data_IF_591579780247
#
_entry.id   IF_591579780247
#
_cell.length_a   1.000
_cell.length_b   1.000
_cell.length_c   1.000
_cell.angle_alpha   90.00
_cell.angle_beta   90.00
_cell.angle_gamma   90.00
#
_symmetry.space_group_name_H-M   'P 1'
#
loop_
_entity.id
_entity.type
_entity.pdbx_description
1 polymer ?
#
# COMPACT_ATOMS: atom_id res chain seq x y z
N UNK A 1 3.23 -9.19 -7.52
CA UNK A 1 2.55 -10.70 -8.19
C UNK A 1 2.20 -11.45 -7.02
N UNK A 2 1.67 -11.29 -6.00
CA UNK A 2 0.70 -11.67 -5.00
C UNK A 2 -0.59 -12.32 -4.75
N UNK A 3 -0.39 -13.96 -4.88
CA UNK A 3 -1.43 -14.72 -4.47
C UNK A 3 -2.79 -14.26 -4.41
N UNK A 4 -3.94 -15.02 -4.95
CA UNK A 4 -5.31 -14.44 -4.29
C UNK A 4 -5.54 -15.12 -3.22
N UNK A 5 -5.40 -14.62 -1.77
CA UNK A 5 -6.23 -15.31 -0.21
C UNK A 5 -7.67 -16.12 -0.75
N UNK A 6 -7.26 -17.40 -1.10
CA UNK A 6 -9.06 -18.12 -1.61
C UNK A 6 -9.56 -17.56 -0.31
N UNK A 7 -10.85 -17.27 -0.21
CA UNK A 7 -12.10 -17.44 0.83
C UNK A 7 -12.02 -18.42 0.78
N UNK A 8 -11.53 -19.37 2.95
CA UNK A 8 -12.17 -20.05 3.33
C UNK A 8 -13.61 -20.90 3.10
N UNK A 9 -13.83 -21.36 1.75
CA UNK A 9 -15.02 -22.02 1.48
C UNK A 9 -15.49 -22.49 2.28
N UNK A 10 -17.29 -22.30 2.96
CA UNK A 10 -17.75 -22.97 4.04
C UNK A 10 -17.74 -24.37 3.70
N UNK A 11 -17.85 -24.93 2.35
CA UNK A 11 -17.92 -26.44 1.60
C UNK A 11 -17.26 -27.31 2.19
N UNK A 12 -15.84 -27.38 2.11
CA UNK A 12 -14.84 -27.90 2.95
C UNK A 12 -14.56 -28.87 3.77
N UNK A 13 -15.21 -28.17 5.03
CA UNK A 13 -15.95 -29.07 5.97
C UNK A 13 -16.79 -29.81 5.68
N UNK A 14 -17.63 -29.47 5.14
CA UNK A 14 -19.27 -30.10 5.35
C UNK A 14 -18.93 -31.06 3.96
N UNK A 15 -18.33 -31.20 3.41
CA UNK A 15 -17.61 -31.95 2.26
C UNK A 15 -16.71 -33.30 2.85
N UNK A 16 -16.23 -32.74 3.85
CA UNK A 16 -15.19 -33.98 4.68
C UNK A 16 -16.16 -34.99 5.62
N UNK A 17 -16.96 -34.21 6.38
CA UNK A 17 -18.07 -34.86 7.10
C UNK A 17 -19.30 -35.54 6.56
N UNK A 18 -19.45 -34.92 5.19
CA UNK A 18 -20.44 -35.92 4.16
C UNK A 18 -19.71 -37.41 3.69
N UNK A 19 -18.49 -36.96 3.83
CA UNK A 19 -17.62 -37.87 2.87
C UNK A 19 -17.24 -39.24 4.00
N UNK A 20 -17.13 -38.81 5.08
CA UNK A 20 -17.03 -39.65 6.18
C UNK A 20 -18.26 -40.43 6.95
N UNK A 21 -19.41 -39.65 6.38
CA UNK A 21 -21.09 -40.28 6.85
C UNK A 21 -21.28 -41.24 5.48
N UNK A 22 -20.72 -40.81 4.44
CA UNK A 22 -20.87 -41.84 3.57
C UNK A 22 -19.97 -42.75 3.35
N UNK A 23 -18.82 -42.71 3.74
CA UNK A 23 -17.89 -44.31 4.36
C UNK A 23 -19.00 -45.07 4.90
N UNK A 24 -19.43 -44.33 6.32
CA UNK A 24 -19.80 -45.13 7.43
C UNK A 24 -20.77 -46.21 6.81
N UNK A 25 -21.58 -45.30 5.87
CA UNK A 25 -22.94 -46.00 5.34
C UNK A 25 -22.55 -47.05 4.20
N UNK A 26 -21.94 -46.72 3.64
CA UNK A 26 -21.22 -47.62 2.49
C UNK A 26 -20.43 -49.07 3.54
N UNK A 27 -19.99 -48.74 4.31
CA UNK A 27 -19.10 -50.20 4.88
C UNK A 27 -20.32 -50.55 5.59
N UNK A 28 -21.60 -49.77 6.59
CA UNK A 28 -22.11 -51.11 7.08
C UNK A 28 -23.54 -51.41 6.05
N UNK A 29 -23.47 -50.48 5.10
CA UNK A 29 -24.56 -51.30 4.21
C UNK A 29 -23.75 -52.66 3.37
N UNK A 30 -22.48 -52.80 3.14
CA UNK A 30 -21.63 -53.32 2.82
C UNK A 30 -21.44 -55.28 3.54
N UNK A 31 -21.70 -54.90 4.91
CA UNK A 31 -21.60 -55.89 5.92
C UNK A 31 -22.53 -56.47 6.08
N UNK A 32 -24.07 -55.95 6.13
CA UNK A 32 -25.25 -56.04 6.39
C UNK A 32 -25.74 -57.15 5.15
N UNK A 33 -25.22 -56.64 3.72
CA UNK A 33 -25.64 -57.17 2.54
C UNK A 33 -24.37 -58.90 2.44
N UNK A 34 -23.54 -58.69 3.08
CA UNK A 34 -22.36 -59.67 3.51
C UNK A 34 -22.90 -60.57 4.01
N UNK A 35 -23.92 -59.89 5.17
CA UNK A 35 -24.47 -60.79 6.54
C UNK A 35 -25.46 -61.67 6.17
N UNK A 36 -26.25 -60.86 4.96
CA UNK A 36 -27.54 -61.22 4.67
C UNK A 36 -27.76 -62.35 3.40
N UNK A 37 -26.41 -62.38 3.19
CA UNK A 37 -26.20 -63.46 1.28
C UNK A 37 -25.85 -64.61 2.23
N UNK A 38 -24.42 -64.23 3.36
CA UNK A 38 -23.85 -65.55 3.77
C UNK A 38 -24.57 -66.72 4.94
N UNK A 39 -25.94 -65.72 5.41
CA UNK A 39 -26.00 -66.52 6.70
C UNK A 39 -27.93 -66.54 6.41
N UNK A 40 -28.31 -66.71 5.48
CA UNK A 40 -29.83 -67.21 4.86
C UNK A 40 -30.77 -68.07 5.35
N UNK A 41 -30.20 -68.93 6.42
CA UNK A 41 -30.52 -69.98 6.96
C UNK A 41 -31.15 -69.91 8.97
N UNK A 42 -30.41 -68.79 8.98
CA UNK A 42 -30.76 -68.88 10.74
C UNK A 42 -31.63 -67.40 10.57
N UNK A 43 -32.99 -67.04 10.88
CA UNK A 43 -33.65 -66.43 11.56
C UNK A 43 -33.26 -65.96 12.83
N UNK A 44 -32.08 -65.49 13.29
CA UNK A 44 -32.01 -64.75 14.48
C UNK A 44 -31.94 -63.38 14.66
N UNK A 45 -32.23 -62.63 15.49
CA UNK A 45 -32.04 -60.91 15.74
C UNK A 45 -31.00 -60.74 15.46
N UNK A 46 -29.55 -61.61 15.90
CA UNK A 46 -28.23 -61.45 16.20
C UNK A 46 -27.63 -60.52 14.83
N UNK A 47 -28.04 -60.85 13.71
CA UNK A 47 -27.59 -59.92 12.43
C UNK A 47 -27.59 -58.51 12.62
N UNK A 48 -28.94 -58.17 13.52
CA UNK A 48 -28.94 -56.53 13.21
C UNK A 48 -27.79 -55.87 14.36
N UNK A 49 -27.94 -57.15 15.87
CA UNK A 49 -26.79 -56.98 16.78
C UNK A 49 -25.33 -56.38 16.24
N UNK A 50 -24.84 -57.36 15.53
CA UNK A 50 -23.35 -57.61 14.75
C UNK A 50 -23.02 -56.64 13.46
N UNK A 51 -24.23 -55.95 13.15
CA UNK A 51 -24.08 -54.95 12.05
C UNK A 51 -23.66 -53.66 13.12
N UNK A 52 -24.73 -53.39 13.98
CA UNK A 52 -24.64 -52.22 14.43
C UNK A 52 -23.40 -52.14 15.77
N UNK A 53 -23.02 -53.43 15.91
CA UNK A 53 -21.14 -53.23 16.92
C UNK A 53 -20.31 -53.09 15.79
N UNK A 54 -20.60 -53.60 14.43
CA UNK A 54 -19.51 -53.42 13.48
C UNK A 54 -19.54 -51.67 13.30
N UNK A 55 -20.33 -51.10 12.72
CA UNK A 55 -20.45 -49.65 12.99
C UNK A 55 -20.07 -48.70 13.88
N UNK A 56 -20.36 -49.48 14.99
CA UNK A 56 -20.10 -48.39 16.20
C UNK A 56 -18.57 -48.71 16.09
N UNK A 57 -17.59 -49.68 15.91
CA UNK A 57 -16.50 -49.30 16.19
C UNK A 57 -15.70 -49.23 15.07
N UNK A 58 -16.18 -49.11 13.68
CA UNK A 58 -15.88 -47.79 12.26
C UNK A 58 -15.93 -46.92 13.01
N UNK A 59 -16.85 -46.36 13.16
CA UNK A 59 -17.11 -44.75 14.16
C UNK A 59 -16.08 -44.61 15.05
N UNK A 60 -15.62 -45.08 16.19
CA UNK A 60 -14.81 -44.80 17.39
C UNK A 60 -13.16 -44.89 16.46
N UNK A 61 -13.45 -46.01 15.78
CA UNK A 61 -11.84 -45.78 14.84
C UNK A 61 -11.94 -44.53 14.44
N UNK A 62 -13.04 -44.32 13.35
CA UNK A 62 -12.79 -43.21 12.74
C UNK A 62 -12.65 -41.89 13.70
N UNK A 63 -12.84 -41.64 14.69
CA UNK A 63 -13.41 -40.65 15.76
C UNK A 63 -11.67 -40.26 16.12
N UNK A 64 -11.35 -41.55 16.94
CA UNK A 64 -9.74 -41.80 17.12
C UNK A 64 -8.63 -41.12 15.79
N UNK A 65 -8.94 -41.34 14.98
CA UNK A 65 -7.83 -41.00 13.94
C UNK A 65 -8.18 -39.62 13.77
N UNK A 66 -9.37 -39.00 13.45
CA UNK A 66 -9.56 -37.68 13.05
C UNK A 66 -9.38 -37.00 14.04
N UNK A 67 -9.38 -37.55 15.89
CA UNK A 67 -9.04 -37.18 16.71
C UNK A 67 -7.62 -36.28 17.14
N UNK A 68 -6.33 -37.33 16.73
CA UNK A 68 -5.27 -37.71 16.73
C UNK A 68 -4.76 -36.54 15.44
N UNK A 69 -5.47 -36.72 14.73
CA UNK A 69 -4.68 -35.77 13.50
C UNK A 69 -5.36 -34.25 13.69
N UNK A 70 -6.50 -34.05 15.00
CA UNK A 70 -6.87 -32.80 14.39
C UNK A 70 -5.41 -32.18 16.00
N UNK A 71 -5.72 -33.20 16.34
CA UNK A 71 -4.44 -32.83 17.74
C UNK A 71 -2.53 -32.91 17.46
N UNK A 72 -2.84 -32.90 16.11
CA UNK A 72 -1.04 -33.33 15.59
C UNK A 72 -0.91 -31.75 15.80
N UNK A 73 -2.08 -31.44 14.36
CA UNK A 73 -2.49 -29.80 13.54
C UNK A 73 -2.52 -28.71 14.71
N UNK A 74 -3.16 -29.05 15.78
CA UNK A 74 -3.01 -28.26 16.96
C UNK A 74 -1.72 -27.96 17.32
N UNK A 75 -0.84 -29.09 17.75
CA UNK A 75 0.44 -29.43 18.16
C UNK A 75 1.66 -28.35 17.27
N UNK A 76 1.20 -28.43 15.85
CA UNK A 76 2.28 -28.25 15.26
C UNK A 76 1.88 -26.32 14.96
N UNK A 77 0.93 -26.49 15.10
CA UNK A 77 0.76 -24.63 15.28
C UNK A 77 1.11 -23.71 16.45
N UNK A 78 0.88 -24.92 17.36
CA UNK A 78 1.27 -24.45 19.00
C UNK A 78 2.80 -24.18 19.16
N UNK A 79 3.47 -24.95 18.61
CA UNK A 79 5.07 -25.42 18.50
C UNK A 79 5.24 -24.42 17.63
N UNK A 80 5.31 -24.24 16.65
CA UNK A 80 5.60 -23.22 15.63
C UNK A 80 5.23 -21.88 16.35
N UNK A 81 4.14 -21.21 16.94
CA UNK A 81 3.38 -20.35 17.90
C UNK A 81 4.78 -19.93 18.86
N UNK A 82 5.27 -21.17 19.63
CA UNK A 82 5.74 -21.03 20.46
C UNK A 82 7.62 -21.00 20.62
N UNK A 83 7.96 -21.43 18.83
CA UNK A 83 8.98 -20.92 18.63
C UNK A 83 9.57 -19.61 18.29
N UNK A 84 8.10 -19.19 17.70
CA UNK A 84 8.24 -17.42 16.85
C UNK A 84 8.31 -16.71 18.64
N UNK A 85 7.37 -16.94 19.77
CA UNK A 85 7.61 -16.51 20.66
C UNK A 85 9.26 -16.47 21.61
N UNK A 86 9.70 -17.50 21.72
CA UNK A 86 11.17 -17.81 21.91
C UNK A 86 12.03 -17.24 21.36
N UNK A 87 11.90 -17.31 20.05
CA UNK A 87 12.85 -16.10 19.58
C UNK A 87 12.45 -15.00 19.62
N UNK A 88 11.46 -14.34 19.52
CA UNK A 88 10.84 -12.71 19.85
C UNK A 88 11.76 -12.52 21.65
N UNK A 89 11.31 -13.40 22.34
CA UNK A 89 12.12 -13.49 23.75
C UNK A 89 13.70 -13.11 23.81
N UNK A 90 13.87 -14.25 23.42
CA UNK A 90 15.10 -14.37 23.39
C UNK A 90 15.94 -13.23 22.63
N UNK A 91 15.37 -12.52 21.80
CA UNK A 91 15.89 -11.13 20.85
C UNK A 91 15.48 -10.07 22.12
N UNK A 92 14.40 -10.09 22.71
CA UNK A 92 14.08 -9.10 23.71
C UNK A 92 14.85 -8.94 24.39
N UNK A 93 15.54 -10.46 25.13
CA UNK A 93 16.40 -10.19 26.38
C UNK A 93 17.94 -9.81 25.94
N UNK A 94 18.28 -9.82 24.63
CA UNK A 94 19.58 -9.27 24.29
C UNK A 94 19.17 -7.97 23.45
N UNK A 95 18.29 -7.38 23.53
CA UNK A 95 17.63 -5.96 23.27
C UNK A 95 17.60 -5.68 24.79
N UNK A 96 17.73 -6.32 25.69
CA UNK A 96 17.69 -5.48 27.65
C UNK A 96 19.31 -5.17 27.62
N UNK A 97 19.82 -5.51 26.87
CA UNK A 97 21.27 -5.11 26.61
C UNK A 97 21.22 -3.39 26.15
N UNK A 98 20.62 -3.10 25.22
CA UNK A 98 20.90 -1.88 24.56
C UNK A 98 20.27 -1.26 25.66
N UNK A 99 20.74 0.13 26.23
CA UNK A 99 20.41 1.08 27.49
C UNK A 99 18.71 2.07 26.70
N UNK A 100 18.07 1.34 26.58
CA UNK A 100 16.52 1.91 26.54
C UNK A 100 15.36 0.80 25.94
N UNK A 101 14.38 1.24 26.51
CA UNK A 101 12.93 1.11 26.29
C UNK A 101 12.78 1.20 24.94
N UNK A 102 13.57 1.51 23.64
CA UNK A 102 13.38 1.78 22.51
C UNK A 102 12.89 0.95 21.53
N UNK A 103 13.03 -0.55 21.32
CA UNK A 103 12.70 -1.66 20.41
C UNK A 103 10.99 -2.08 21.27
N UNK A 104 10.54 -2.19 22.27
CA UNK A 104 9.39 -2.14 23.06
C UNK A 104 8.48 -1.32 21.85
N UNK A 105 8.92 -0.05 22.31
CA UNK A 105 8.63 1.42 22.23
C UNK A 105 8.03 1.57 20.47
N UNK A 106 8.89 0.99 19.91
CA UNK A 106 9.12 1.13 18.61
C UNK A 106 8.01 0.05 17.65
N UNK A 107 7.81 -1.36 18.78
CA UNK A 107 6.66 -2.27 18.26
C UNK A 107 5.46 -2.00 18.74
N UNK A 108 5.31 -1.66 19.73
CA UNK A 108 4.01 -0.77 20.40
C UNK A 108 3.60 0.39 19.50
N UNK A 109 4.23 1.55 18.88
CA UNK A 109 3.95 2.40 18.32
C UNK A 109 3.45 2.31 17.13
N UNK A 110 4.25 1.14 16.11
CA UNK A 110 4.33 0.85 14.78
C UNK A 110 2.76 0.06 14.89
N UNK A 111 2.98 -1.02 15.65
CA UNK A 111 0.87 -1.55 15.96
C UNK A 111 -0.02 -0.51 16.04
N UNK A 112 -0.27 0.77 17.06
CA UNK A 112 -0.66 1.59 16.66
C UNK A 112 -1.27 2.25 15.69
N UNK A 113 -0.18 2.34 14.61
CA UNK A 113 0.07 3.31 13.13
C UNK A 113 -0.87 2.02 12.51
N UNK A 114 -0.61 0.90 12.56
CA UNK A 114 -0.88 -0.60 11.44
C UNK A 114 -2.27 -0.84 12.02
N UNK A 115 -2.60 -0.62 13.55
CA UNK A 115 -4.19 -1.18 13.42
C UNK A 115 -5.17 0.00 13.20
N UNK A 116 -4.83 1.45 13.04
CA UNK A 116 -5.77 3.12 13.44
C UNK A 116 -5.69 3.59 12.38
N UNK A 117 -4.56 3.55 11.72
CA UNK A 117 -3.95 4.56 10.42
C UNK A 117 -4.57 4.20 9.51
N UNK A 118 -4.79 5.48 8.55
CA UNK A 118 -4.99 4.77 6.57
C UNK A 118 -3.95 4.01 6.01
N UNK A 119 -4.48 3.01 5.27
CA UNK A 119 -3.16 2.08 4.59
C UNK A 119 -2.16 2.29 3.79
N UNK A 120 -1.88 3.44 3.89
CA UNK A 120 -0.45 4.57 3.37
C UNK A 120 0.31 4.47 4.83
N UNK A 121 0.28 4.56 5.49
CA UNK A 121 0.47 4.69 6.88
C UNK A 121 0.98 3.34 7.51
N UNK A 122 0.40 2.42 7.26
CA UNK A 122 0.79 1.09 7.46
C UNK A 122 1.90 0.53 6.47
N UNK A 123 1.86 0.67 5.11
CA UNK A 123 3.02 0.80 4.67
C UNK A 123 4.42 1.31 4.24
N UNK A 124 3.81 2.84 5.02
CA UNK A 124 4.92 3.87 5.53
C UNK A 124 5.41 3.16 6.86
N UNK A 125 5.06 2.49 7.42
CA UNK A 125 5.62 2.27 9.05
C UNK A 125 6.04 0.95 8.69
N UNK A 126 6.01 0.16 7.87
CA UNK A 126 6.72 -0.90 7.48
C UNK A 126 7.80 -1.06 6.88
N UNK A 127 7.57 0.09 6.18
CA UNK A 127 9.14 0.32 5.29
C UNK A 127 10.18 1.05 5.68
N UNK A 128 9.56 1.87 6.83
CA UNK A 128 10.62 2.53 7.54
C UNK A 128 11.30 1.56 8.81
N UNK A 129 10.27 0.52 9.72
CA UNK A 129 10.64 -0.66 10.52
C UNK A 129 12.12 -1.34 9.78
N UNK A 130 11.86 -1.94 8.11
CA UNK A 130 12.87 -2.62 7.27
C UNK A 130 13.31 -2.16 7.04
N UNK A 131 13.75 -0.38 6.63
CA UNK A 131 14.54 0.47 6.67
C UNK A 131 15.64 0.29 7.60
N UNK A 132 15.16 0.82 9.24
CA UNK A 132 16.11 0.38 9.95
C UNK A 132 16.60 -0.45 10.71
N UNK A 133 15.84 -1.83 10.18
CA UNK A 133 16.62 -2.87 10.12
C UNK A 133 17.88 -3.29 9.18
N UNK A 134 17.53 -2.63 7.66
CA UNK A 134 18.67 -2.82 6.94
C UNK A 134 19.74 -1.97 7.46
N UNK A 135 19.64 -0.01 8.33
CA UNK A 135 20.67 -0.09 8.54
C UNK A 135 21.79 -0.74 9.32
N UNK A 136 20.36 -1.30 10.70
CA UNK A 136 21.40 -1.76 11.36
C UNK A 136 21.78 -3.39 11.22
N UNK A 137 21.64 -4.27 10.30
CA UNK A 137 22.35 -5.06 9.29
C UNK A 137 23.78 -4.68 9.41
N UNK A 138 23.66 -3.47 8.21
CA UNK A 138 25.17 -2.90 7.29
C UNK A 138 25.96 -2.51 8.52
N UNK A 139 25.42 -1.93 9.81
CA UNK A 139 26.31 -1.46 10.31
C UNK A 139 26.91 -2.95 11.55
N UNK A 140 26.41 -4.22 11.37
CA UNK A 140 27.05 -5.41 11.58
C UNK A 140 28.32 -5.52 10.72
N UNK A 141 28.37 -5.01 9.81
CA UNK A 141 29.55 -4.84 8.72
C UNK A 141 30.21 -3.58 9.21
N UNK A 142 30.07 -2.36 9.81
CA UNK A 142 30.67 -1.69 10.79
C UNK A 142 30.23 -0.77 9.37
N UNK A 143 30.10 -0.59 8.90
CA UNK A 143 29.48 0.46 7.67
C UNK A 143 27.98 0.77 7.50
N UNK A 144 27.54 1.99 7.16
CA UNK A 144 26.49 1.90 6.38
C UNK A 144 26.33 3.40 5.47
N UNK A 145 25.87 3.15 4.43
CA UNK A 145 26.12 4.15 2.91
C UNK A 145 24.79 4.34 2.90
N UNK A 146 24.25 5.79 2.91
CA UNK A 146 22.98 5.97 2.47
C UNK A 146 22.79 6.72 1.28
N UNK A 147 22.10 6.88 0.22
CA UNK A 147 22.26 7.65 -1.07
C UNK A 147 21.14 8.95 -0.46
N UNK A 148 22.65 10.23 -0.99
CA UNK A 148 21.50 11.70 -0.86
C UNK A 148 22.14 11.97 0.21
N UNK A 149 20.72 13.34 -0.03
CA UNK A 149 20.98 14.05 1.24
C UNK A 149 19.78 13.58 2.27
N UNK A 150 19.92 12.93 3.48
CA UNK A 150 19.23 12.69 4.47
C UNK A 150 17.71 11.74 4.05
N UNK A 151 17.65 10.84 4.41
CA UNK A 151 16.58 10.20 4.28
C UNK A 151 15.34 10.80 3.76
N UNK A 152 15.35 10.24 2.98
CA UNK A 152 14.18 11.08 1.29
C UNK A 152 12.64 10.51 2.12
N UNK A 153 12.06 10.82 2.67
CA UNK A 153 10.65 10.95 3.34
C UNK A 153 9.78 10.54 2.06
N UNK A 154 10.13 11.55 1.06
CA UNK A 154 9.15 11.73 -0.04
C UNK A 154 9.92 10.20 -1.23
N UNK A 155 10.59 10.11 -0.77
CA UNK A 155 10.20 8.44 -1.71
C UNK A 155 10.23 7.37 -1.64
N UNK A 156 9.94 7.40 -0.08
CA UNK A 156 9.15 5.58 0.69
C UNK A 156 7.98 6.20 0.50
N UNK A 157 7.44 7.74 0.66
CA UNK A 157 6.09 7.56 0.72
C UNK A 157 5.47 7.60 -0.74
N UNK A 158 5.96 8.15 -2.16
CA UNK A 158 6.04 7.90 -3.34
C UNK A 158 5.42 6.18 -3.23
N UNK A 159 6.87 5.38 -3.00
CA UNK A 159 6.97 3.88 -3.15
C UNK A 159 5.74 3.32 -2.14
N UNK A 160 5.35 4.00 -1.15
CA UNK A 160 3.63 3.33 -0.42
C UNK A 160 2.54 3.99 -1.06
N UNK A 161 2.45 4.98 -2.00
CA UNK A 161 1.09 5.44 -2.70
C UNK A 161 0.84 4.49 -3.18
N UNK A 162 -0.80 4.15 -3.48
CA UNK A 162 -1.63 3.36 -3.92
C UNK A 162 -2.25 3.77 -4.97
N UNK A 163 -2.85 4.88 -4.96
CA UNK A 163 -4.30 5.62 -5.91
C UNK A 163 -3.49 6.55 -6.49
N UNK A 164 -3.25 7.70 -5.49
CA UNK A 164 -2.37 9.33 -6.35
C UNK A 164 -2.32 9.80 -5.02
N UNK A 165 -1.16 10.91 -6.01
CA UNK A 165 -0.08 12.02 -4.97
C UNK A 165 -0.88 13.01 -6.14
N UNK A 166 -1.40 14.19 -5.08
CA UNK A 166 -1.64 15.54 -5.42
C UNK A 166 -0.44 16.85 -4.75
N UNK A 167 0.38 17.37 -5.42
CA UNK A 167 1.17 18.18 -5.30
C UNK A 167 1.09 19.52 -5.75
N UNK A 168 1.64 20.31 -4.84
CA UNK A 168 1.62 21.84 -5.27
C UNK A 168 3.43 22.24 -4.89
N UNK A 169 3.70 22.73 -6.26
CA UNK A 169 4.83 23.61 -6.04
C UNK A 169 5.00 24.88 -6.28
N UNK A 170 5.34 25.88 -5.32
CA UNK A 170 5.66 27.33 -5.41
C UNK A 170 7.17 27.57 -6.32
N UNK A 171 7.39 28.80 -6.91
CA UNK A 171 9.06 29.08 -7.74
C UNK A 171 9.60 29.95 -6.74
N UNK A 172 9.27 30.02 -5.23
CA UNK A 172 10.21 30.45 -4.78
C UNK A 172 11.08 29.36 -3.38
N UNK A 173 11.13 28.33 -3.33
CA UNK A 173 10.95 26.75 -2.85
C UNK A 173 11.49 25.77 -3.73
N UNK A 174 11.26 26.04 -5.33
CA UNK A 174 11.93 25.45 -6.35
C UNK A 174 12.57 25.71 -7.16
N UNK A 175 13.42 26.97 -7.29
CA UNK A 175 14.42 27.88 -7.93
C UNK A 175 15.85 26.84 -7.95
N UNK A 176 15.86 25.76 -8.85
CA UNK A 176 16.95 24.92 -8.94
C UNK A 176 16.73 23.49 -8.85
N UNK A 177 15.61 22.93 -7.34
CA UNK A 177 15.60 21.80 -7.29
C UNK A 177 15.45 21.15 -8.52
N UNK A 178 14.26 21.41 -9.21
CA UNK A 178 14.40 20.41 -10.81
C UNK A 178 15.26 19.91 -11.32
N UNK A 179 16.35 20.69 -10.98
CA UNK A 179 17.49 20.47 -11.85
C UNK A 179 18.90 19.55 -11.36
N UNK A 180 18.69 19.21 -10.01
CA UNK A 180 18.64 18.52 -9.05
C UNK A 180 18.80 16.80 -8.85
N UNK A 181 19.67 15.77 -8.19
CA UNK A 181 20.02 14.39 -8.45
C UNK A 181 18.66 13.79 -7.62
N UNK A 182 18.06 14.64 -6.10
CA UNK A 182 16.82 14.08 -6.04
C UNK A 182 15.36 14.40 -6.34
N UNK A 183 15.68 15.58 -7.10
CA UNK A 183 14.40 15.61 -7.92
C UNK A 183 14.08 14.58 -9.37
N UNK A 184 15.23 14.21 -10.24
CA UNK A 184 15.36 13.08 -10.91
C UNK A 184 14.78 11.93 -10.15
N UNK A 185 15.70 11.62 -8.95
CA UNK A 185 14.93 10.39 -8.46
C UNK A 185 13.46 10.59 -7.68
N UNK A 186 13.11 11.48 -7.27
CA UNK A 186 11.75 12.05 -6.96
C UNK A 186 10.81 11.43 -8.17
N UNK A 187 10.96 11.92 -9.60
CA UNK A 187 10.37 12.31 -10.59
C UNK A 187 10.03 10.56 -11.01
N UNK A 188 11.70 9.67 -10.68
CA UNK A 188 11.33 8.39 -11.54
C UNK A 188 10.51 7.02 -10.56
N UNK A 189 10.80 7.53 -9.32
CA UNK A 189 9.59 7.01 -8.50
C UNK A 189 8.32 7.46 -8.77
N UNK A 190 7.99 8.09 -9.34
CA UNK A 190 6.23 8.80 -9.49
C UNK A 190 6.07 8.07 -11.18
N UNK A 191 7.11 8.16 -12.29
CA UNK A 191 7.28 7.25 -13.12
C UNK A 191 6.74 6.06 -12.83
N UNK A 192 8.01 5.28 -12.35
CA UNK A 192 7.60 4.33 -11.78
C UNK A 192 6.29 3.43 -11.25
N UNK A 193 5.59 3.97 -10.28
CA UNK A 193 4.18 3.90 -9.36
C UNK A 193 3.33 4.16 -10.56
N UNK A 194 3.54 5.47 -11.73
CA UNK A 194 2.20 5.49 -12.78
C UNK A 194 2.52 4.12 -13.42
N UNK A 195 3.43 3.61 -14.19
CA UNK A 195 3.82 2.42 -14.63
C UNK A 195 3.56 0.77 -14.37
N UNK A 196 3.82 1.04 -13.05
CA UNK A 196 3.20 -0.16 -12.31
C UNK A 196 1.73 -0.49 -12.92
N UNK A 197 1.82 -1.69 -13.32
CA UNK A 197 0.28 -2.38 -13.70
C UNK A 197 -0.31 -2.55 -12.25
N UNK A 198 0.35 -2.99 -10.93
CA UNK A 198 -0.49 -3.36 -10.33
C UNK A 198 -0.63 -2.27 -9.24
N UNK A 199 -0.62 -0.68 -9.43
CA UNK A 199 -0.99 0.33 -8.82
C UNK A 199 -1.16 1.46 -9.73
N UNK A 200 -0.49 1.41 -11.04
CA UNK A 200 -1.20 2.73 -12.04
C UNK A 200 -1.75 3.92 -11.22
N UNK A 201 -0.78 4.10 -10.37
CA UNK A 201 -1.57 5.73 -9.59
C UNK A 201 -1.85 6.79 -10.66
N UNK A 202 -2.55 7.78 -10.05
CA UNK A 202 -2.81 9.35 -10.73
C UNK A 202 -1.76 10.29 -10.27
N UNK A 203 -0.91 11.01 -10.86
CA UNK A 203 0.29 11.99 -10.25
C UNK A 203 -0.51 13.48 -10.80
N UNK A 204 -0.80 14.18 -10.07
CA UNK A 204 -1.20 15.39 -10.56
C UNK A 204 -0.22 16.98 -9.89
N UNK A 205 0.36 17.77 -10.55
CA UNK A 205 1.36 18.64 -9.98
C UNK A 205 0.82 19.92 -10.41
N UNK A 206 0.78 21.18 -9.61
CA UNK A 206 0.32 22.10 -9.75
C UNK A 206 1.27 23.19 -9.12
N UNK A 207 1.90 23.93 -10.60
CA UNK A 207 3.18 25.16 -10.46
C UNK A 207 2.18 26.24 -9.82
N UNK A 208 2.89 26.69 -9.20
CA UNK A 208 1.91 28.07 -8.68
C UNK A 208 3.50 29.12 -8.92
N UNK A 209 3.33 30.44 -10.07
CA UNK A 209 4.03 31.08 -9.83
C UNK A 209 3.38 32.45 -9.45
N UNK A 210 3.86 33.55 -9.62
CA UNK A 210 3.45 35.18 -8.89
C UNK A 210 2.89 35.12 -9.86
N UNK A 211 3.87 36.01 -11.28
CA UNK A 211 3.05 36.38 -12.51
C UNK A 211 3.48 35.73 -13.49
N UNK A 212 2.21 35.75 -14.48
CA UNK A 212 2.32 35.13 -15.86
C UNK A 212 3.21 34.71 -16.35
N UNK A 213 4.09 35.74 -17.03
CA UNK A 213 5.81 36.01 -17.27
C UNK A 213 6.25 34.99 -16.51
N UNK A 214 6.63 34.00 -15.29
CA UNK A 214 7.14 33.27 -14.96
C UNK A 214 6.75 31.94 -15.43
N UNK A 215 5.74 31.53 -16.10
CA UNK A 215 5.42 30.72 -17.14
C UNK A 215 6.56 29.86 -17.79
N UNK A 216 7.14 30.95 -18.20
CA UNK A 216 8.32 30.63 -19.56
C UNK A 216 9.19 29.97 -18.97
N UNK A 217 10.16 29.81 -17.97
CA UNK A 217 10.91 29.17 -17.17
C UNK A 217 10.60 28.25 -16.48
N UNK A 218 9.42 27.80 -16.50
CA UNK A 218 8.84 26.54 -15.89
C UNK A 218 8.17 25.46 -17.31
N UNK A 219 8.51 25.79 -18.26
CA UNK A 219 7.71 25.22 -19.59
C UNK A 219 8.86 23.60 -19.82
N UNK A 220 10.11 23.77 -19.52
CA UNK A 220 11.03 22.35 -19.91
C UNK A 220 10.64 21.66 -19.23
N UNK A 221 10.47 22.12 -17.51
CA UNK A 221 10.18 21.39 -16.17
C UNK A 221 8.81 20.41 -16.57
N UNK A 222 7.90 21.25 -16.73
CA UNK A 222 6.39 20.79 -17.18
C UNK A 222 6.20 19.90 -18.02
N UNK A 223 7.20 20.39 -19.43
CA UNK A 223 7.19 19.47 -20.41
C UNK A 223 7.75 17.84 -20.16
N UNK A 224 8.98 18.01 -19.09
CA UNK A 224 9.61 16.38 -18.90
C UNK A 224 8.87 15.59 -18.19
N UNK A 225 7.82 16.40 -16.91
CA UNK A 225 7.42 15.51 -16.25
C UNK A 225 5.71 15.04 -17.01
N UNK A 226 5.50 15.88 -18.00
CA UNK A 226 4.28 15.47 -18.72
C UNK A 226 4.94 14.15 -19.33
N UNK A 227 5.67 14.09 -20.11
CA UNK A 227 6.34 13.35 -20.52
C UNK A 227 6.60 11.76 -19.88
N UNK A 228 6.92 12.02 -18.65
CA UNK A 228 6.68 11.51 -17.63
C UNK A 228 5.47 10.82 -16.67
N UNK A 229 4.48 10.96 -17.66
CA UNK A 229 2.82 10.81 -17.39
C UNK A 229 2.21 11.26 -15.75
N UNK A 230 2.98 12.66 -15.86
CA UNK A 230 2.39 13.15 -14.65
C UNK A 230 1.40 14.65 -15.12
N UNK A 231 0.29 14.42 -14.68
CA UNK A 231 -0.89 15.41 -15.06
C UNK A 231 -0.27 17.26 -14.51
N UNK A 232 0.17 17.82 -15.50
CA UNK A 232 1.08 19.32 -15.29
C UNK A 232 -0.25 19.97 -15.01
N UNK A 233 -0.74 21.41 -14.49
CA UNK A 233 -1.03 22.41 -14.43
C UNK A 233 -0.07 23.83 -13.64
N UNK A 234 -0.17 24.89 -14.41
CA UNK A 234 0.44 26.06 -13.56
C UNK A 234 -0.39 27.21 -13.82
N UNK A 235 -0.19 28.18 -12.65
CA UNK A 235 -1.41 29.05 -11.99
C UNK A 235 -0.36 29.96 -12.08
N UNK A 236 -0.86 31.43 -12.42
CA UNK A 236 -0.10 32.72 -11.60
C UNK A 236 -1.05 33.41 -10.88
N UNK A 237 -0.97 33.60 -9.33
CA UNK A 237 -1.67 34.19 -8.45
C UNK A 237 -2.60 35.60 -8.94
N UNK A 238 -1.68 35.87 -9.66
CA UNK A 238 -2.05 37.94 -10.33
C UNK A 238 -3.21 37.51 -11.14
N UNK A 239 -3.41 36.31 -11.69
CA UNK A 239 -4.87 36.12 -11.96
C UNK A 239 -5.45 35.04 -11.93
N UNK A 240 -5.56 34.65 -10.53
CA UNK A 240 -6.73 34.15 -9.76
C UNK A 240 -7.14 34.98 -8.95
N UNK A 241 -8.87 35.32 -8.73
CA UNK A 241 -9.81 36.04 -7.59
C UNK A 241 -8.92 36.61 -6.19
N UNK A 242 -8.87 37.60 -5.78
CA UNK A 242 -8.29 37.80 -4.53
C UNK A 242 -8.49 36.60 -3.41
N UNK A 243 -9.70 36.02 -3.40
CA UNK A 243 -9.87 34.83 -2.03
C UNK A 243 -9.18 33.71 -2.07
N UNK A 244 -8.21 33.54 -3.64
CA UNK A 244 -7.95 32.40 -3.70
C UNK A 244 -5.96 32.62 -2.90
N UNK A 245 -5.91 33.88 -3.19
CA UNK A 245 -4.54 34.59 -2.33
C UNK A 245 -4.54 34.48 -1.12
N UNK A 246 -5.45 34.03 -0.38
CA UNK A 246 -5.72 34.50 0.97
C UNK A 246 -5.28 33.20 1.56
N UNK A 247 -3.81 32.61 2.67
CA UNK A 247 -3.60 31.41 3.38
C UNK A 247 -1.87 31.80 2.79
N UNK A 248 -1.27 30.47 3.52
CA UNK A 248 -0.39 30.53 3.31
C UNK A 248 -0.20 29.67 2.14
N UNK A 249 1.06 29.75 1.42
CA UNK A 249 1.25 28.99 -0.04
C UNK A 249 2.17 28.32 0.52
N UNK A 250 1.97 27.32 0.84
CA UNK A 250 2.63 25.92 1.42
C UNK A 250 2.72 24.78 0.56
N UNK A 251 4.26 24.33 -0.04
CA UNK A 251 4.29 23.53 -0.67
C UNK A 251 4.29 22.47 0.40
N UNK A 252 2.96 21.14 -0.96
CA UNK A 252 2.72 20.17 0.18
C UNK A 252 2.39 19.21 -1.16
N UNK A 253 2.52 18.13 -0.25
CA UNK A 253 1.78 16.66 -0.93
C UNK A 253 0.95 16.21 -0.80
N UNK A 254 -0.03 15.85 -1.20
CA UNK A 254 -0.93 14.94 -0.82
C UNK A 254 -0.92 13.01 -0.79
N UNK A 255 -0.88 12.59 -0.39
CA UNK A 255 -1.14 11.05 -1.16
C UNK A 255 -1.91 10.29 -0.59
N UNK A 256 -2.66 9.56 -1.81
CA UNK A 256 -4.06 8.59 -1.48
C UNK A 256 -5.28 9.83 -0.85
N UNK A 257 -4.93 10.72 -0.98
CA UNK A 257 -6.16 11.61 0.15
C UNK A 257 -6.06 11.44 1.45
N UNK A 258 -4.99 11.04 2.05
CA UNK A 258 -4.83 10.58 3.56
C UNK A 258 -3.73 11.02 4.20
N UNK A 259 -2.56 11.24 3.67
CA UNK A 259 -1.01 11.97 4.22
C UNK A 259 -0.90 12.65 3.67
N UNK A 260 -0.66 14.13 4.14
CA UNK A 260 0.31 15.62 3.70
C UNK A 260 1.68 15.07 4.02
N UNK A 261 2.27 15.85 2.98
CA UNK A 261 4.08 15.77 3.19
C UNK A 261 4.15 17.55 2.93
N UNK A 262 4.75 17.96 4.20
CA UNK A 262 4.52 19.43 4.27
C UNK A 262 5.75 20.22 4.00
N UNK A 263 6.64 21.07 3.27
CA UNK A 263 8.02 21.73 3.22
C UNK A 263 7.47 23.14 3.60
N UNK A 264 8.24 23.55 4.81
CA UNK A 264 8.16 24.65 5.12
C UNK A 264 9.62 25.46 4.78
N UNK A 265 9.45 26.52 4.17
CA UNK A 265 10.43 27.21 4.10
C UNK A 265 10.65 28.50 5.45
N UNK A 266 11.78 29.01 5.73
CA UNK A 266 12.26 29.97 6.43
C UNK A 266 11.86 31.67 5.41
N UNK A 267 12.07 32.09 6.85
CA UNK A 267 12.03 33.72 5.65
C UNK A 267 13.02 34.52 4.73
N UNK A 268 14.14 32.92 5.02
CA UNK A 268 15.21 32.94 3.82
C UNK A 268 14.96 32.08 2.68
N UNK A 269 13.85 31.79 2.69
CA UNK A 269 13.40 30.60 1.50
C UNK A 269 14.49 29.08 1.46
N UNK A 270 15.09 28.92 2.87
CA UNK A 270 15.66 28.04 3.41
C UNK A 270 14.91 26.75 4.12
N UNK A 271 14.77 25.76 3.50
CA UNK A 271 13.67 24.48 3.50
C UNK A 271 13.97 24.31 5.04
N UNK A 272 13.10 24.79 6.26
CA UNK A 272 13.40 24.60 7.64
C UNK A 272 12.86 23.87 8.60
N UNK A 273 11.43 22.89 7.88
CA UNK A 273 11.09 22.20 8.35
C UNK A 273 10.16 21.11 7.69
N UNK A 274 10.31 19.81 7.50
CA UNK A 274 9.26 18.89 6.73
C UNK A 274 8.45 18.36 7.53
N UNK A 275 7.27 18.36 7.39
CA UNK A 275 5.92 17.36 8.07
C UNK A 275 5.16 16.78 7.47
N UNK A 276 5.28 15.45 8.20
CA UNK A 276 4.09 14.55 7.66
C UNK A 276 3.01 14.32 8.58
N UNK A 277 1.36 14.24 8.01
CA UNK A 277 0.13 14.87 9.03
C UNK A 277 -0.83 13.71 7.90
N UNK A 278 -1.34 12.95 9.17
CA UNK A 278 -2.71 11.65 8.42
C UNK A 278 -3.76 12.13 9.45
N UNK A 279 -3.70 13.65 9.79
CA UNK A 279 -5.32 13.86 10.25
C UNK A 279 -5.84 14.80 9.77
N UNK A 280 -6.80 13.91 9.69
CA UNK A 280 -8.21 14.39 8.60
C UNK A 280 -8.74 15.91 8.22
N UNK A 281 -8.32 16.28 10.11
CA UNK A 281 -8.84 17.91 10.33
C UNK A 281 -7.54 18.95 9.73
N UNK A 282 -6.16 18.30 9.17
CA UNK A 282 -5.24 19.12 8.90
C UNK A 282 -5.40 18.48 6.91
N UNK A 283 -5.51 17.52 6.75
CA UNK A 283 -5.05 16.51 4.85
C UNK A 283 -6.30 17.73 4.42
N UNK A 284 -7.45 17.42 4.82
CA UNK A 284 -9.01 17.58 3.70
C UNK A 284 -8.64 19.11 3.39
N UNK A 285 -8.39 20.27 4.29
CA UNK A 285 -8.25 21.36 3.99
C UNK A 285 -6.95 21.53 3.03
N UNK A 286 -6.16 20.91 3.28
CA UNK A 286 -5.09 21.11 2.04
C UNK A 286 -5.83 19.83 0.38
N UNK A 287 -6.29 19.04 0.28
CA UNK A 287 -7.33 18.46 -0.40
C UNK A 287 -8.27 19.33 -1.40
N UNK A 288 -8.79 19.94 -0.66
CA UNK A 288 -9.88 20.98 -1.02
C UNK A 288 -9.17 21.89 -1.44
N UNK A 289 -7.96 22.86 -1.05
CA UNK A 289 -7.29 24.16 -1.28
C UNK A 289 -6.32 23.35 -2.86
N UNK A 290 -5.99 22.34 -2.80
CA UNK A 290 -5.29 21.82 -4.56
C UNK A 290 -6.34 22.07 -5.14
N UNK A 291 -7.81 20.90 -5.08
CA UNK A 291 -8.75 20.74 -6.23
C UNK A 291 -9.36 22.22 -6.86
N UNK A 292 -9.38 23.11 -5.48
CA UNK A 292 -10.32 24.11 -5.63
C UNK A 292 -9.16 25.18 -6.90
N UNK A 293 -7.68 25.04 -6.19
CA UNK A 293 -6.25 25.76 -8.05
C UNK A 293 -6.39 24.60 -8.57
N UNK A 294 -6.72 23.74 -8.62
CA UNK A 294 -6.51 22.86 -9.98
C UNK A 294 -7.35 23.02 -11.10
N UNK A 295 -8.55 22.77 -10.41
CA UNK A 295 -9.86 23.64 -11.61
C UNK A 295 -9.56 25.12 -11.89
N UNK A 296 -9.30 25.94 -10.90
CA UNK A 296 -8.81 27.05 -11.69
C UNK A 296 -7.98 27.27 -12.97
N UNK A 297 -6.87 26.46 -12.45
CA UNK A 297 -5.88 26.36 -13.50
C UNK A 297 -6.45 25.27 -14.61
N UNK A 298 -7.84 24.98 -14.93
CA UNK A 298 -7.76 24.54 -16.58
C UNK A 298 -8.16 25.40 -17.76
N UNK A 299 -7.41 24.84 -18.79
CA UNK A 299 -7.68 26.19 -20.13
C UNK A 299 -9.13 26.23 -20.19
N UNK A 300 -9.86 25.23 -19.81
CA UNK A 300 -11.79 25.24 -19.88
C UNK A 300 -12.49 25.99 -19.11
N UNK A 301 -11.93 26.35 -17.95
CA UNK A 301 -12.38 26.75 -16.87
C UNK A 301 -11.78 28.48 -16.16
N UNK A 302 -10.30 28.31 -17.04
CA UNK A 302 -9.99 29.75 -16.74
C UNK A 302 -10.85 30.70 -17.16
N UNK A 303 -11.20 32.01 -15.95
CA UNK A 303 -12.24 32.94 -16.32
C UNK A 303 -11.45 34.08 -17.13
N UNK A 304 -10.16 33.85 -17.49
CA UNK A 304 -9.31 34.60 -18.67
C UNK A 304 -9.25 33.79 -20.13
N UNK A 305 -10.05 32.87 -20.47
CA UNK A 305 -9.53 31.77 -21.54
C UNK A 305 -9.42 32.45 -22.41
N UNK A 306 -8.09 31.90 -22.95
CA UNK A 306 -7.73 31.94 -24.34
C UNK A 306 -7.39 30.63 -25.01
N UNK A 307 -8.58 30.40 -25.73
CA UNK A 307 -8.53 29.10 -26.09
C UNK A 307 -7.63 29.15 -27.66
N UNK A 308 -6.49 28.28 -27.16
CA UNK A 308 -5.76 27.64 -28.63
C UNK A 308 -4.86 28.66 -29.18
N UNK A 309 -3.79 28.34 -29.47
CA UNK A 309 -2.57 28.52 -30.00
C UNK A 309 -1.39 27.63 -29.90
N UNK A 310 -2.25 26.65 -30.08
CA UNK A 310 -1.16 25.29 -30.38
C UNK A 310 -1.73 24.53 -31.39
N UNK A 311 -1.76 24.70 -32.89
CA UNK A 311 -2.17 23.84 -33.97
C UNK A 311 -1.66 25.08 -35.16
N UNK A 312 -0.78 23.82 -35.79
CA UNK A 312 -0.43 24.72 -37.44
C UNK A 312 0.65 25.37 -37.20
N UNK A 313 1.87 25.74 -37.38
CA UNK A 313 2.71 26.18 -38.15
C UNK A 313 3.38 24.49 -39.04
N UNK A 314 2.50 24.12 -39.64
CA UNK A 314 2.79 23.12 -41.14
C UNK A 314 3.88 24.01 -41.98
N UNK A 315 4.69 24.15 -42.10
CA UNK A 315 5.73 25.43 -42.96
C UNK A 315 5.01 24.32 -44.40
N UNK A 316 4.29 25.38 -45.34
CA UNK A 316 4.40 24.68 -46.79
C UNK A 316 4.57 25.67 -47.89
N UNK A 317 5.64 25.63 -47.89
CA UNK A 317 6.49 26.91 -49.04
C UNK A 317 5.94 25.99 -50.06
N UNK A 318 5.02 26.83 -51.16
CA UNK A 318 5.45 26.32 -52.58
C UNK A 318 5.66 27.80 -53.16
N UNK A 319 6.49 27.41 -54.44
CA UNK A 319 7.31 28.30 -54.98
C UNK A 319 6.45 29.61 -55.73
N UNK A 320 7.11 31.02 -56.02
CA UNK A 320 6.41 31.88 -56.58
C UNK A 320 6.06 31.09 -58.25
N UNK A 321 5.32 31.40 -59.21
CA UNK A 321 5.03 31.44 -60.88
C UNK A 321 4.68 32.96 -61.21
N UNK A 322 5.68 33.84 -61.36
CA UNK A 322 5.34 34.61 -63.01
C UNK A 322 6.94 35.21 -63.53
#
# INVERSE_FOLDING_TARGET
MNAPTSPISPYTGARHVTQKLLVTVVVGGAVYLLTNVVGADEEGPWQLVLSVLCGGIVLIVQFLVSFVNQMHAVKDSVDKRFADIGKATKLFNEVEKLRDDGVPRLAENATKVVSGGPEILHEFAHEEINRLAGVMEDLTSLSAESSGENHDWLMTLTKCTRHSIDAISTTVVDDGFWSTEPAGRYLTAQREAILDPARRIRVRRLFIVKRPEEFAALVPICTEQRDMGIDVRVVALEELPPYFRRGKMIDFIVFDGALSYEIHADQLSVNSSTTINARANEVDPLIRRFNLLWEAADPAHSPNGVPGQVRARTNGTAPDGD
#
